data_IF_748722879156
#
_entry.id   IF_748722879156
#
_cell.length_a   1.000
_cell.length_b   1.000
_cell.length_c   1.000
_cell.angle_alpha   90.00
_cell.angle_beta   90.00
_cell.angle_gamma   90.00
#
_symmetry.space_group_name_H-M   'P 1'
#
loop_
_entity.id
_entity.type
_entity.pdbx_description
1 polymer ?
#
# COMPACT_ATOMS: atom_id res chain seq x y z
N UNK A 1 7.85 2.57 -23.62
CA UNK A 1 6.69 2.75 -24.48
C UNK A 1 7.33 3.17 -25.98
N UNK A 2 8.58 3.95 -25.89
CA UNK A 2 9.02 4.79 -27.13
C UNK A 2 9.67 4.24 -28.59
N UNK A 3 9.60 2.36 -28.38
CA UNK A 3 9.78 1.56 -29.38
C UNK A 3 8.56 1.11 -30.01
N UNK A 4 7.42 2.21 -29.98
CA UNK A 4 6.00 2.20 -30.64
C UNK A 4 5.80 3.57 -31.18
N UNK A 5 6.72 3.89 -31.03
CA UNK A 5 6.24 5.73 -31.52
C UNK A 5 6.38 5.60 -32.84
N UNK A 6 5.33 6.03 -33.79
CA UNK A 6 4.93 6.44 -35.17
C UNK A 6 4.29 4.70 -35.67
N UNK A 7 4.33 4.00 -34.96
CA UNK A 7 3.41 2.78 -35.08
C UNK A 7 2.15 2.36 -34.51
N UNK A 8 1.19 1.84 -35.63
CA UNK A 8 -0.24 1.65 -35.13
C UNK A 8 -0.27 0.39 -33.96
N UNK A 9 -0.79 1.27 -33.03
CA UNK A 9 -0.63 0.17 -31.66
C UNK A 9 -2.82 0.23 -30.93
N UNK A 10 -3.24 -1.22 -30.99
CA UNK A 10 -4.07 -1.46 -30.43
C UNK A 10 -3.87 -1.83 -28.67
N UNK A 11 -4.33 -0.96 -28.01
CA UNK A 11 -4.17 -0.72 -26.61
C UNK A 11 -5.73 -1.19 -26.30
N UNK A 12 -5.60 -2.56 -25.65
CA UNK A 12 -6.92 -2.86 -25.34
C UNK A 12 -6.77 -4.60 -23.79
N UNK A 13 -7.47 -4.07 -23.10
CA UNK A 13 -7.59 -5.64 -21.83
C UNK A 13 -6.71 -6.99 -22.39
N UNK A 14 -6.27 -7.30 -21.39
CA UNK A 14 -5.81 -8.71 -21.67
C UNK A 14 -6.93 -10.12 -22.20
N UNK A 15 -8.68 -9.70 -21.51
CA UNK A 15 -9.36 -10.56 -21.66
C UNK A 15 -10.16 -10.51 -23.23
N UNK A 16 -9.67 -9.12 -23.43
CA UNK A 16 -10.27 -8.60 -25.20
C UNK A 16 -8.96 -9.59 -25.90
N UNK A 17 -8.11 -9.25 -25.40
CA UNK A 17 -6.79 -10.12 -26.33
C UNK A 17 -7.21 -11.68 -26.14
N UNK A 18 -7.33 -12.59 -25.26
CA UNK A 18 -7.89 -13.69 -25.45
C UNK A 18 -9.41 -13.92 -25.92
N UNK A 19 -9.95 -13.50 -25.85
CA UNK A 19 -11.57 -13.90 -26.18
C UNK A 19 -11.60 -13.33 -27.74
N UNK A 20 -11.24 -12.28 -28.52
CA UNK A 20 -11.38 -11.40 -29.70
C UNK A 20 -9.95 -11.54 -30.59
N UNK A 21 -8.85 -12.37 -30.52
CA UNK A 21 -7.94 -11.82 -31.37
C UNK A 21 -8.04 -12.07 -32.70
N UNK A 22 -8.89 -12.21 -33.30
CA UNK A 22 -9.35 -12.04 -35.07
C UNK A 22 -9.23 -10.60 -34.94
N UNK A 23 -10.30 -10.31 -34.23
CA UNK A 23 -10.71 -8.85 -34.52
C UNK A 23 -10.22 -7.72 -34.31
N UNK A 24 -9.00 -7.89 -33.07
CA UNK A 24 -7.91 -7.10 -33.20
C UNK A 24 -6.24 -6.90 -34.30
N UNK A 25 -6.49 -8.51 -34.82
CA UNK A 25 -5.79 -8.29 -35.91
C UNK A 25 -6.08 -7.46 -36.86
N UNK A 26 -7.23 -8.06 -36.83
CA UNK A 26 -8.33 -7.32 -38.41
C UNK A 26 -8.08 -5.50 -38.38
N UNK A 27 -8.41 -5.21 -37.39
CA UNK A 27 -7.88 -3.57 -36.87
C UNK A 27 -6.81 -2.82 -37.02
N UNK A 28 -5.50 -3.33 -37.32
CA UNK A 28 -4.01 -3.45 -37.32
C UNK A 28 -3.61 -3.59 -38.52
N UNK A 29 -4.35 -5.02 -39.04
CA UNK A 29 -4.18 -5.15 -40.94
C UNK A 29 -4.82 -3.80 -41.76
N UNK A 30 -6.36 -3.70 -41.65
CA UNK A 30 -6.93 -2.65 -42.37
C UNK A 30 -6.74 -1.16 -41.89
N UNK A 31 -5.85 -0.52 -40.94
CA UNK A 31 -5.38 0.69 -41.07
C UNK A 31 -6.32 1.46 -39.40
N UNK A 32 -7.04 0.60 -39.14
CA UNK A 32 -8.08 1.16 -38.01
C UNK A 32 -7.41 1.24 -36.88
N UNK A 33 -5.94 1.33 -36.79
CA UNK A 33 -5.88 1.28 -35.10
C UNK A 33 -4.69 2.66 -35.35
N UNK A 34 -5.32 3.24 -34.37
CA UNK A 34 -4.62 4.42 -34.26
C UNK A 34 -3.04 4.59 -34.30
N UNK A 35 -1.85 5.67 -34.59
CA UNK A 35 -0.74 5.87 -34.49
C UNK A 35 -0.30 5.97 -33.47
N UNK A 36 0.49 5.14 -32.58
CA UNK A 36 1.17 5.56 -30.99
C UNK A 36 1.79 6.56 -31.55
N UNK A 37 1.99 7.75 -30.18
CA UNK A 37 2.61 8.84 -30.42
C UNK A 37 3.47 8.92 -29.11
N UNK A 38 4.22 8.43 -28.84
CA UNK A 38 5.35 8.64 -27.44
C UNK A 38 5.96 10.15 -27.19
N UNK A 39 4.49 11.13 -26.63
CA UNK A 39 4.76 11.77 -25.87
C UNK A 39 4.94 11.47 -24.34
N UNK A 40 6.20 12.26 -24.05
CA UNK A 40 6.85 11.96 -23.13
C UNK A 40 6.16 12.57 -22.06
N UNK A 41 5.36 12.18 -21.27
CA UNK A 41 4.15 12.24 -19.75
C UNK A 41 3.70 11.36 -19.71
N UNK A 42 3.89 10.70 -18.25
CA UNK A 42 2.50 9.62 -17.88
C UNK A 42 2.04 8.64 -18.66
N UNK A 43 1.34 7.43 -18.08
CA UNK A 43 0.66 6.66 -18.85
C UNK A 43 -0.94 7.27 -19.26
N UNK A 44 -1.59 7.32 -20.52
CA UNK A 44 -2.32 7.47 -20.92
C UNK A 44 -3.72 6.71 -20.09
N UNK A 45 -3.91 7.89 -19.27
CA UNK A 45 -5.46 7.48 -18.59
C UNK A 45 -6.48 6.60 -19.19
N UNK A 46 -7.23 5.38 -19.38
CA UNK A 46 -7.57 4.88 -19.39
C UNK A 46 -8.90 5.72 -19.37
N UNK A 47 -9.75 5.38 -20.81
CA UNK A 47 -11.04 6.56 -20.69
C UNK A 47 -12.00 6.52 -19.85
N UNK A 48 -12.47 7.46 -18.99
CA UNK A 48 -13.36 7.43 -17.51
C UNK A 48 -12.66 6.79 -16.77
N UNK A 49 -11.66 6.71 -16.22
CA UNK A 49 -11.90 6.36 -14.83
C UNK A 49 -12.24 7.55 -13.57
N UNK A 50 -13.26 7.29 -13.39
CA UNK A 50 -13.72 8.03 -12.30
C UNK A 50 -12.84 8.25 -10.75
N UNK A 51 -12.37 9.27 -10.35
CA UNK A 51 -11.81 10.05 -9.49
C UNK A 51 -11.64 8.98 -8.36
N UNK A 52 -12.96 8.21 -7.93
CA UNK A 52 -13.11 7.36 -6.82
C UNK A 52 -12.55 5.75 -7.73
N UNK A 53 -12.68 5.69 -8.32
CA UNK A 53 -11.84 4.10 -9.05
C UNK A 53 -10.18 4.13 -8.87
N UNK A 54 -9.81 5.63 -9.45
CA UNK A 54 -8.10 5.70 -9.15
C UNK A 54 -7.87 5.27 -7.32
N UNK A 55 -9.10 6.35 -7.02
CA UNK A 55 -8.23 6.38 -5.18
C UNK A 55 -8.41 4.52 -4.89
N UNK A 56 -9.66 4.03 -5.46
CA UNK A 56 -9.90 3.12 -5.05
C UNK A 56 -9.01 1.52 -5.38
N UNK A 57 -8.27 1.80 -6.44
CA UNK A 57 -6.95 1.04 -7.04
C UNK A 57 -6.06 1.59 -5.97
N UNK A 58 -5.26 2.69 -5.63
CA UNK A 58 -4.18 2.74 -4.91
C UNK A 58 -4.58 2.51 -3.51
N UNK A 59 -5.62 2.31 -3.09
CA UNK A 59 -5.81 2.01 -1.88
C UNK A 59 -5.65 0.50 -1.61
N UNK A 60 -5.85 -0.11 -2.81
CA UNK A 60 -6.26 -1.75 -2.98
C UNK A 60 -4.31 -2.01 -2.56
N UNK A 61 -3.96 -1.51 -3.50
CA UNK A 61 -2.44 -1.71 -3.72
C UNK A 61 -1.66 -1.21 -2.04
N UNK A 62 -2.03 -0.30 -1.20
CA UNK A 62 -1.66 -0.10 0.19
C UNK A 62 -1.88 -1.28 1.07
N UNK A 63 -3.29 -1.86 0.76
CA UNK A 63 -3.57 -2.50 1.88
C UNK A 63 -3.34 -3.96 1.68
N UNK A 64 -2.85 -4.37 0.14
CA UNK A 64 -2.55 -5.46 -0.39
C UNK A 64 -0.91 -5.63 0.21
N UNK A 65 -0.28 -4.87 0.56
CA UNK A 65 1.18 -4.90 0.69
C UNK A 65 1.24 -5.09 2.60
N UNK A 66 0.11 -4.13 2.95
CA UNK A 66 -0.05 -4.65 4.80
C UNK A 66 0.07 -5.66 5.08
N UNK A 67 -1.13 -6.79 4.40
CA UNK A 67 -1.64 -7.84 4.79
C UNK A 67 -0.66 -9.14 5.35
N UNK A 68 0.57 -8.99 5.03
CA UNK A 68 1.69 -9.85 5.38
C UNK A 68 2.36 -9.34 6.59
N UNK A 69 2.08 -8.65 6.70
CA UNK A 69 2.63 -7.37 8.40
C UNK A 69 1.72 -7.90 9.40
N UNK A 70 0.00 -7.98 8.87
CA UNK A 70 -0.62 -7.99 9.59
C UNK A 70 -1.07 -9.53 10.08
N UNK A 71 -0.96 -10.23 9.21
CA UNK A 71 -1.28 -11.83 9.19
C UNK A 71 0.16 -12.25 10.13
N UNK A 72 1.16 -12.35 9.70
CA UNK A 72 2.68 -12.58 10.40
C UNK A 72 2.53 -12.09 11.66
N UNK A 73 2.27 -10.68 11.91
CA UNK A 73 2.32 -9.84 13.17
C UNK A 73 1.58 -11.06 14.03
N UNK A 74 0.44 -10.89 13.61
CA UNK A 74 -0.86 -11.43 14.61
C UNK A 74 -0.80 -12.96 14.95
N UNK A 75 -0.09 -14.05 14.03
CA UNK A 75 0.55 -15.33 14.51
C UNK A 75 1.63 -15.33 15.49
N UNK A 76 2.27 -13.89 15.33
CA UNK A 76 3.43 -14.15 16.21
C UNK A 76 2.75 -13.56 17.62
N UNK A 77 2.12 -13.07 18.12
CA UNK A 77 0.89 -12.94 18.92
C UNK A 77 0.40 -13.71 19.42
N UNK A 78 -0.43 -14.38 18.74
CA UNK A 78 -1.22 -15.87 18.56
C UNK A 78 -0.12 -16.81 19.82
N UNK A 79 0.83 -17.19 19.40
CA UNK A 79 1.71 -17.82 19.60
C UNK A 79 2.30 -17.45 21.40
N UNK A 80 2.67 -16.11 21.18
CA UNK A 80 3.17 -15.31 22.36
C UNK A 80 1.98 -15.75 23.42
N UNK A 81 1.01 -16.00 23.23
CA UNK A 81 -0.14 -16.16 23.90
C UNK A 81 -0.49 -17.82 23.94
N UNK A 82 -0.12 -18.94 23.36
CA UNK A 82 -0.15 -19.89 23.49
C UNK A 82 1.43 -20.55 24.07
N UNK A 83 2.02 -19.63 24.06
CA UNK A 83 3.91 -20.42 24.66
C UNK A 83 3.87 -19.96 26.03
N UNK A 84 3.00 -19.07 26.62
CA UNK A 84 2.59 -18.69 27.80
C UNK A 84 2.06 -19.28 28.96
N UNK A 85 2.92 -19.12 30.37
CA UNK A 85 2.03 -19.72 31.23
C UNK A 85 0.81 -18.27 32.30
N UNK A 86 -0.46 -18.55 32.25
CA UNK A 86 -1.79 -18.36 32.87
C UNK A 86 -1.29 -18.04 34.11
N UNK A 87 -0.55 -18.98 34.70
CA UNK A 87 -0.90 -19.22 36.44
C UNK A 87 0.32 -18.37 37.08
N UNK A 88 1.18 -17.63 36.03
CA UNK A 88 2.07 -17.09 36.63
C UNK A 88 2.06 -15.19 37.27
N UNK A 89 1.17 -14.78 36.06
CA UNK A 89 1.37 -13.69 36.32
C UNK A 89 -0.44 -13.45 35.24
N UNK A 90 -1.65 -13.57 35.84
CA UNK A 90 -2.65 -13.08 34.83
C UNK A 90 -2.87 -11.77 33.84
N UNK A 91 -2.68 -10.63 34.90
CA UNK A 91 -2.14 -9.56 34.39
C UNK A 91 -1.07 -9.16 33.33
N UNK A 92 0.07 -9.77 33.06
CA UNK A 92 1.18 -9.82 32.26
C UNK A 92 0.67 -10.72 31.03
N UNK A 93 -0.11 -12.07 31.12
CA UNK A 93 -0.51 -12.85 30.15
C UNK A 93 -0.04 -12.87 28.91
N UNK A 94 1.08 -13.57 28.16
CA UNK A 94 1.59 -13.33 27.02
C UNK A 94 3.12 -12.72 27.15
N UNK A 95 3.54 -12.24 27.95
CA UNK A 95 5.02 -11.76 28.55
C UNK A 95 5.37 -12.50 29.78
N UNK A 96 5.01 -13.37 30.38
CA UNK A 96 5.45 -14.16 31.78
C UNK A 96 6.61 -14.74 30.94
N UNK A 97 6.74 -15.73 30.18
CA UNK A 97 7.79 -16.54 29.97
C UNK A 97 8.79 -15.20 29.03
N UNK A 98 10.03 -15.80 28.99
CA UNK A 98 11.40 -14.76 27.80
C UNK A 98 10.33 -15.15 26.31
N UNK A 99 10.45 -16.24 25.81
CA UNK A 99 9.50 -16.63 24.88
C UNK A 99 8.50 -16.43 24.28
N UNK A 100 7.60 -15.97 25.04
CA UNK A 100 6.13 -15.21 24.81
C UNK A 100 6.83 -13.68 24.70
N UNK A 101 7.32 -13.30 25.46
CA UNK A 101 7.63 -12.19 25.37
C UNK A 101 8.44 -11.40 24.17
N UNK A 102 9.20 -12.48 23.59
CA UNK A 102 10.16 -12.18 22.50
C UNK A 102 8.82 -12.14 21.16
N UNK A 103 8.06 -13.34 21.21
CA UNK A 103 7.05 -13.40 20.00
C UNK A 103 5.54 -12.38 20.16
N UNK A 104 5.48 -11.88 21.17
CA UNK A 104 4.61 -10.50 22.16
C UNK A 104 5.55 -9.03 20.72
N UNK A 105 6.41 -9.39 21.34
CA UNK A 105 7.13 -8.00 21.02
C UNK A 105 7.52 -8.10 19.44
N UNK A 106 7.80 -8.86 18.43
CA UNK A 106 7.90 -8.98 17.83
C UNK A 106 6.55 -8.93 16.65
N UNK A 107 5.50 -9.71 17.09
CA UNK A 107 4.64 -9.55 17.08
C UNK A 107 3.64 -7.80 16.97
N UNK A 108 4.06 -7.36 17.83
CA UNK A 108 3.30 -5.81 17.83
C UNK A 108 4.38 -4.73 17.64
N UNK A 109 5.70 -5.04 17.28
CA UNK A 109 6.22 -4.62 16.12
C UNK A 109 5.89 -4.66 14.34
N UNK A 110 5.68 -5.67 14.51
CA UNK A 110 4.84 -5.89 12.60
C UNK A 110 3.57 -5.07 12.69
N UNK A 111 2.76 -5.20 14.01
CA UNK A 111 1.75 -4.54 14.11
C UNK A 111 1.25 -3.11 13.76
N UNK A 112 2.95 -2.30 14.41
CA UNK A 112 3.41 -1.53 14.46
C UNK A 112 3.91 -0.53 13.04
N UNK A 113 4.17 -1.28 12.17
CA UNK A 113 4.37 -0.84 10.50
C UNK A 113 3.79 -1.28 10.08
N UNK A 114 2.24 -1.58 10.26
CA UNK A 114 1.03 -1.83 9.48
C UNK A 114 0.47 -0.05 8.82
N UNK A 115 0.72 0.46 9.55
CA UNK A 115 0.21 2.03 9.18
C UNK A 115 1.42 2.53 8.34
N UNK A 116 2.66 2.87 8.51
CA UNK A 116 3.54 3.25 8.00
C UNK A 116 3.74 2.36 6.37
N UNK A 117 3.50 1.12 6.53
CA UNK A 117 3.57 0.35 5.44
C UNK A 117 2.54 1.22 4.05
N UNK A 118 1.27 1.23 4.87
CA UNK A 118 -0.36 1.01 4.54
C UNK A 118 0.13 2.79 3.11
N UNK A 119 0.39 4.06 4.26
CA UNK A 119 0.53 4.80 3.73
C UNK A 119 2.04 4.99 2.69
N UNK A 120 3.04 4.46 2.99
CA UNK A 120 3.83 3.98 1.97
C UNK A 120 3.59 3.59 0.65
N UNK A 121 2.97 2.29 0.67
CA UNK A 121 2.50 2.11 -0.84
C UNK A 121 1.22 2.53 -1.40
N UNK A 122 0.43 2.91 -0.52
CA UNK A 122 -0.77 4.08 -1.73
C UNK A 122 -0.03 5.45 -1.98
N UNK A 123 1.31 5.83 -1.59
CA UNK A 123 2.18 7.49 -2.44
C UNK A 123 2.91 6.43 -3.00
N UNK A 124 3.68 5.51 -2.87
CA UNK A 124 4.13 4.89 -4.24
C UNK A 124 3.55 4.48 -5.65
N UNK A 125 2.21 3.52 -5.03
CA UNK A 125 1.66 3.75 -6.07
C UNK A 125 0.60 4.76 -7.32
N UNK A 126 0.98 6.36 -6.37
CA UNK A 126 0.68 7.32 -6.91
C UNK A 126 1.90 8.57 -7.59
N UNK A 127 3.06 8.42 -6.92
CA UNK A 127 4.25 8.70 -7.39
C UNK A 127 5.77 8.00 -7.36
N UNK A 128 5.17 6.99 -7.88
CA UNK A 128 6.20 5.85 -7.68
C UNK A 128 6.91 5.85 -7.09
N UNK A 129 8.71 5.05 -6.91
CA UNK A 129 9.06 5.29 -5.57
C UNK A 129 9.61 6.24 -5.06
N UNK A 130 9.76 7.61 -5.35
CA UNK A 130 9.91 8.41 -4.20
C UNK A 130 9.16 8.66 -3.73
N UNK A 131 7.64 8.19 -4.13
CA UNK A 131 6.40 8.35 -2.88
C UNK A 131 6.29 7.78 -1.68
N UNK A 132 6.81 6.08 -2.00
CA UNK A 132 7.59 5.70 -0.98
C UNK A 132 8.09 6.33 0.56
N UNK A 133 8.98 6.55 0.41
CA UNK A 133 9.56 7.20 1.36
C UNK A 133 8.92 8.46 2.32
N UNK A 134 8.22 9.16 1.40
CA UNK A 134 7.24 10.66 1.57
C UNK A 134 5.92 9.88 2.46
N UNK A 135 5.52 8.81 1.93
CA UNK A 135 4.45 8.21 2.62
C UNK A 135 4.50 7.46 3.61
N UNK A 136 6.04 6.81 3.75
CA UNK A 136 5.86 5.77 5.11
C UNK A 136 6.82 7.05 6.50
N UNK A 137 7.42 7.74 6.01
CA UNK A 137 6.92 9.00 6.83
C UNK A 137 6.43 9.36 7.44
N UNK A 138 5.13 9.70 6.66
CA UNK A 138 3.95 10.56 7.23
C UNK A 138 2.99 9.42 7.84
N UNK A 139 2.92 7.90 7.29
CA UNK A 139 2.57 7.07 7.67
C UNK A 139 3.03 7.00 9.61
N UNK A 140 4.40 7.01 9.92
CA UNK A 140 4.74 7.12 11.14
C UNK A 140 4.56 8.05 11.68
N UNK A 141 5.06 9.39 10.94
CA UNK A 141 4.49 10.80 12.12
C UNK A 141 2.73 10.44 12.26
N UNK A 142 1.62 10.01 11.30
CA UNK A 142 0.29 9.65 11.67
C UNK A 142 0.27 8.28 12.45
N UNK A 143 1.03 7.53 13.05
CA UNK A 143 0.96 6.46 13.85
C UNK A 143 1.28 7.26 15.70
N UNK A 144 2.46 8.06 15.52
CA UNK A 144 2.74 8.54 16.48
C UNK A 144 1.48 10.07 17.49
N UNK A 145 0.94 10.37 16.17
CA UNK A 145 0.20 11.63 16.37
C UNK A 145 1.42 12.63 17.32
N UNK A 146 1.39 13.39 16.03
CA UNK A 146 1.77 15.05 16.06
C UNK A 146 0.35 16.33 15.85
N UNK A 147 0.44 16.89 16.86
CA UNK A 147 -0.11 18.34 16.91
C UNK A 147 1.41 19.32 16.59
N UNK A 148 0.70 20.31 16.05
CA UNK A 148 1.16 21.73 15.31
C UNK A 148 1.50 22.13 16.55
N UNK A 149 1.36 22.05 18.11
CA UNK A 149 1.29 22.48 18.79
C UNK A 149 3.00 22.08 19.84
N UNK A 150 2.78 20.53 19.62
CA UNK A 150 3.64 19.34 20.13
C UNK A 150 4.86 19.81 19.12
N UNK A 151 5.01 19.63 18.10
CA UNK A 151 6.19 20.11 17.03
C UNK A 151 7.28 21.22 17.33
N UNK A 152 6.35 22.61 17.86
CA UNK A 152 6.84 23.64 18.33
C UNK A 152 7.29 23.78 19.62
N UNK A 153 7.24 22.87 20.58
CA UNK A 153 7.76 22.61 22.09
C UNK A 153 8.44 20.83 22.28
N UNK A 154 8.81 20.74 21.03
CA UNK A 154 9.86 19.23 20.41
C UNK A 154 8.99 18.14 21.54
N UNK A 155 7.67 18.24 21.48
CA UNK A 155 6.74 17.17 22.65
C UNK A 155 6.24 16.38 21.25
N UNK A 156 6.40 15.32 20.99
CA UNK A 156 6.12 14.22 20.04
C UNK A 156 4.79 13.26 20.60
N UNK A 157 4.17 13.71 21.66
CA UNK A 157 2.85 13.41 22.41
C UNK A 157 2.08 13.43 21.98
N UNK A 158 1.38 13.17 20.59
CA UNK A 158 -0.18 13.57 20.58
C UNK A 158 -1.09 12.49 19.96
N UNK A 159 -2.28 12.75 19.42
CA UNK A 159 -3.29 11.79 19.76
C UNK A 159 -2.84 11.27 18.24
N UNK A 160 -2.46 9.68 18.24
CA UNK A 160 -2.54 8.95 17.16
C UNK A 160 -3.94 9.02 16.18
N UNK A 161 -3.35 10.11 15.31
CA UNK A 161 -4.00 9.67 13.61
C UNK A 161 -5.12 8.79 13.40
N UNK A 162 -4.41 7.62 13.95
CA UNK A 162 -4.78 6.29 13.42
C UNK A 162 -4.74 5.66 11.79
N UNK A 163 -5.50 4.85 11.83
CA UNK A 163 -5.48 4.10 10.29
C UNK A 163 -5.97 5.79 9.31
N UNK A 164 -6.52 6.28 9.16
CA UNK A 164 -7.59 7.28 8.51
C UNK A 164 -6.05 8.25 8.60
N UNK A 165 -5.17 8.39 9.09
CA UNK A 165 -4.61 9.65 9.43
C UNK A 165 -3.59 9.02 7.98
N UNK A 166 -3.14 8.07 8.87
CA UNK A 166 -2.30 7.11 7.98
C UNK A 166 -2.55 6.83 6.17
N UNK A 167 -3.71 6.44 6.32
CA UNK A 167 -4.81 7.10 4.93
C UNK A 167 -4.22 8.13 3.82
N UNK A 168 -4.86 8.82 4.64
CA UNK A 168 -4.49 10.66 4.25
C UNK A 168 -2.69 10.97 4.06
N UNK A 169 -2.10 10.56 4.33
CA UNK A 169 -0.79 10.71 4.33
C UNK A 169 0.20 10.03 3.41
N UNK A 170 -0.82 8.95 2.95
CA UNK A 170 -0.63 8.42 1.57
C UNK A 170 -1.16 8.69 0.26
N UNK A 171 -1.90 9.77 0.40
CA UNK A 171 -3.08 10.40 -0.95
C UNK A 171 -2.02 11.57 -1.16
#
# INVERSE_FOLDING_TARGET
>A
MARFDGKPVVITRVADGIHKPEELINKIVNGEAPIYHATGGAPAAAPNESAGSAIYKHLMNGVSHMLPFVVGGGIMIALAFLLDDYSIDPSNFGMNTPLAAFFKTVGNAAFGFMLPILAGFIAMSIADRPGLAVGFAGGVLAMNGTSFTGLMNGDITGVSGGFLAALLAGL
#
